data_IF_126836726243
#
_entry.id   IF_126836726243
#
_cell.length_a   1.000
_cell.length_b   1.000
_cell.length_c   1.000
_cell.angle_alpha   90.00
_cell.angle_beta   90.00
_cell.angle_gamma   90.00
#
_symmetry.space_group_name_H-M   'P 1'
#
loop_
_entity.id
_entity.type
_entity.pdbx_description
1 polymer ?
#
# COMPACT_ATOMS: atom_id res chain seq x y z
N UNK A 1 10.37 -24.52 -26.46
CA UNK A 1 10.33 -23.28 -25.27
C UNK A 1 10.80 -23.74 -24.27
N UNK A 2 12.00 -22.32 -23.81
CA UNK A 2 12.65 -22.28 -23.06
C UNK A 2 12.25 -22.37 -21.65
N UNK A 3 12.61 -22.86 -20.89
CA UNK A 3 12.22 -23.17 -19.54
C UNK A 3 12.17 -21.33 -18.63
N UNK A 4 12.64 -20.70 -19.37
CA UNK A 4 13.17 -18.98 -18.47
C UNK A 4 11.55 -18.53 -19.56
N UNK A 5 11.28 -18.69 -20.93
CA UNK A 5 9.47 -18.18 -21.46
C UNK A 5 8.82 -18.49 -20.92
N UNK A 6 8.83 -20.08 -19.97
CA UNK A 6 7.42 -20.38 -19.15
C UNK A 6 7.53 -19.76 -17.65
N UNK A 7 8.59 -19.38 -17.11
CA UNK A 7 9.31 -18.62 -15.78
C UNK A 7 8.49 -17.57 -15.79
N UNK A 8 8.70 -16.80 -17.45
CA UNK A 8 8.82 -15.20 -17.11
C UNK A 8 6.54 -15.27 -17.93
N UNK A 9 6.37 -16.50 -18.59
CA UNK A 9 4.81 -15.96 -18.07
C UNK A 9 4.37 -16.23 -17.59
N UNK A 10 4.41 -17.20 -16.40
CA UNK A 10 3.71 -17.54 -15.03
C UNK A 10 4.20 -16.24 -14.26
N UNK A 11 5.39 -15.48 -14.64
CA UNK A 11 5.63 -14.31 -13.48
C UNK A 11 4.21 -12.99 -14.36
N UNK A 12 4.15 -13.20 -15.17
CA UNK A 12 3.22 -12.00 -16.04
C UNK A 12 2.13 -11.94 -15.58
N UNK A 13 1.77 -13.52 -15.49
CA UNK A 13 -0.17 -13.95 -15.09
C UNK A 13 0.26 -12.83 -13.49
N UNK A 14 1.08 -13.13 -12.86
CA UNK A 14 0.72 -12.81 -11.16
C UNK A 14 0.64 -11.42 -11.33
N UNK A 15 1.13 -10.58 -11.94
CA UNK A 15 1.43 -9.10 -11.81
C UNK A 15 0.22 -8.53 -12.43
N UNK A 16 -0.42 -9.46 -13.05
CA UNK A 16 -1.84 -8.48 -13.71
C UNK A 16 -3.08 -9.11 -12.99
N UNK A 17 -2.64 -9.35 -11.67
CA UNK A 17 -3.93 -10.32 -10.97
C UNK A 17 -4.13 -9.35 -10.02
N UNK A 18 -3.48 -8.57 -9.09
CA UNK A 18 -3.81 -7.59 -8.41
C UNK A 18 -4.51 -6.23 -8.45
N UNK A 19 -5.65 -5.87 -8.14
CA UNK A 19 -6.25 -4.76 -8.45
C UNK A 19 -5.55 -3.63 -7.47
N UNK A 20 -5.33 -2.37 -8.52
CA UNK A 20 -4.12 -1.30 -7.70
C UNK A 20 -4.69 -0.51 -6.85
N UNK A 21 -4.72 -0.50 -6.28
CA UNK A 21 -4.95 0.31 -5.02
C UNK A 21 -4.89 1.62 -4.91
N UNK A 22 -6.24 2.31 -5.47
CA UNK A 22 -6.23 3.59 -6.28
C UNK A 22 -5.62 4.82 -5.18
N UNK A 23 -4.44 5.44 -5.35
CA UNK A 23 -3.89 5.95 -4.48
C UNK A 23 -4.57 7.52 -4.38
N UNK A 24 -4.69 8.27 -3.40
CA UNK A 24 -5.31 9.44 -2.92
C UNK A 24 -4.45 10.59 -3.53
N UNK A 25 -5.36 11.93 -4.09
CA UNK A 25 -5.16 12.93 -5.02
C UNK A 25 -3.84 13.42 -3.96
N UNK A 26 -3.02 14.31 -4.22
CA UNK A 26 -2.59 15.20 -3.96
C UNK A 26 -2.95 16.23 -2.53
N UNK A 27 -4.57 16.74 -2.97
CA UNK A 27 -5.09 17.03 -1.78
C UNK A 27 -5.61 16.46 -0.75
N UNK A 28 -6.18 15.44 -1.03
CA UNK A 28 -6.60 14.22 -0.14
C UNK A 28 -5.81 13.79 1.03
N UNK A 29 -4.45 13.67 0.76
CA UNK A 29 -3.13 13.25 1.28
C UNK A 29 -3.04 14.73 1.86
N UNK A 30 -2.69 15.82 1.74
CA UNK A 30 -2.80 16.73 2.68
C UNK A 30 -3.42 16.51 3.83
N UNK A 31 -4.66 16.82 3.50
CA UNK A 31 -5.95 16.16 4.42
C UNK A 31 -5.38 15.57 5.83
N UNK A 32 -5.06 13.89 4.77
CA UNK A 32 -4.91 12.78 5.52
C UNK A 32 -3.75 13.45 6.58
N UNK A 33 -2.57 14.28 6.01
CA UNK A 33 -1.31 14.60 7.04
C UNK A 33 -2.32 15.50 8.07
N UNK A 34 -2.76 16.20 7.67
CA UNK A 34 -2.95 17.23 8.84
C UNK A 34 -3.84 16.87 9.86
N UNK A 35 -5.06 15.35 9.23
CA UNK A 35 -5.62 14.88 10.64
C UNK A 35 -4.45 14.40 11.56
N UNK A 36 -3.22 13.23 10.83
CA UNK A 36 -2.87 12.60 11.31
C UNK A 36 -1.52 13.15 12.53
N UNK A 37 -1.21 14.70 11.84
CA UNK A 37 -0.47 15.29 13.22
C UNK A 37 -1.23 16.12 14.02
N UNK A 38 -2.41 16.33 14.09
CA UNK A 38 -3.54 16.79 14.85
C UNK A 38 -3.39 15.60 16.14
N UNK A 39 -3.51 14.46 15.74
CA UNK A 39 -3.64 12.96 16.49
C UNK A 39 -2.74 13.10 17.30
N UNK A 40 -1.30 13.49 15.95
CA UNK A 40 -0.19 13.30 17.13
C UNK A 40 0.24 14.04 18.38
N UNK A 41 -0.31 15.53 17.86
CA UNK A 41 -0.22 16.22 18.98
C UNK A 41 -1.28 16.43 20.05
N UNK A 42 -2.12 15.25 19.74
CA UNK A 42 -3.24 15.09 20.78
C UNK A 42 -2.51 13.98 21.63
N UNK A 43 -1.85 13.11 21.27
CA UNK A 43 -0.97 11.93 21.49
C UNK A 43 -2.30 10.49 21.44
N UNK A 44 -2.82 10.85 20.24
CA UNK A 44 -4.29 10.06 19.71
C UNK A 44 -3.62 9.68 19.25
N UNK A 45 -2.71 9.56 18.25
CA UNK A 45 -2.45 8.47 17.31
C UNK A 45 -1.91 7.43 17.77
N UNK A 46 -2.73 6.55 17.31
CA UNK A 46 -2.42 4.68 17.27
C UNK A 46 -2.56 4.23 16.26
N UNK A 47 -1.39 2.82 16.17
CA UNK A 47 -1.41 1.63 15.10
C UNK A 47 -2.87 1.46 13.99
N UNK A 48 -3.72 1.40 15.21
CA UNK A 48 -4.98 1.43 13.99
C UNK A 48 -5.65 2.37 13.41
N UNK A 49 -5.61 3.81 13.73
CA UNK A 49 -5.75 4.68 13.56
C UNK A 49 -4.87 5.12 11.94
N UNK A 50 -3.67 4.28 11.93
CA UNK A 50 -2.69 4.11 10.99
C UNK A 50 -3.19 3.29 9.46
N UNK A 51 -3.20 2.12 10.55
CA UNK A 51 -4.35 1.02 9.67
C UNK A 51 -5.44 1.44 8.90
N UNK A 52 -5.88 2.37 8.91
CA UNK A 52 -7.29 3.06 8.74
C UNK A 52 -7.38 3.96 7.41
N UNK A 53 -5.60 4.29 7.29
CA UNK A 53 -5.31 4.98 6.00
C UNK A 53 -4.07 4.23 5.04
N UNK A 54 -3.16 3.32 5.83
CA UNK A 54 -2.23 2.80 5.19
C UNK A 54 -2.62 1.19 4.86
N UNK A 55 -3.48 0.30 5.51
CA UNK A 55 -3.54 -0.97 5.67
C UNK A 55 -4.32 -1.25 4.40
N UNK A 56 -4.40 -0.74 3.68
CA UNK A 56 -5.00 -1.33 2.01
C UNK A 56 -3.64 -1.05 0.99
N UNK A 57 -2.98 -0.81 1.59
CA UNK A 57 -1.56 -0.65 0.81
C UNK A 57 -0.53 -1.88 1.39
N UNK A 58 -0.56 -2.22 2.60
CA UNK A 58 -0.45 -3.58 3.17
C UNK A 58 -0.13 -4.96 2.71
N UNK A 59 -1.07 -5.36 1.42
CA UNK A 59 -1.79 -6.27 1.24
C UNK A 59 -0.07 -7.32 1.05
N UNK A 60 1.00 -6.98 1.03
CA UNK A 60 1.60 -8.14 1.54
C UNK A 60 2.87 -7.77 2.11
N UNK A 61 2.35 -8.38 3.46
CA UNK A 61 3.16 -8.64 4.48
C UNK A 61 4.19 -9.60 5.02
N UNK A 62 4.83 -9.90 3.71
CA UNK A 62 5.48 -10.83 2.94
C UNK A 62 6.61 -10.47 2.09
N UNK A 63 6.38 -9.01 1.57
CA UNK A 63 7.19 -8.24 0.50
C UNK A 63 8.16 -7.27 1.56
N UNK A 64 9.43 -7.21 1.51
CA UNK A 64 10.51 -6.61 2.03
C UNK A 64 10.24 -5.15 1.61
N UNK A 65 9.79 -4.07 2.49
CA UNK A 65 9.87 -2.79 2.36
C UNK A 65 11.00 -2.02 2.38
N UNK A 66 12.12 -2.17 0.98
CA UNK A 66 13.62 -2.15 1.57
C UNK A 66 13.40 0.25 1.21
#
# INVERSE_FOLDING_TARGET
MNDFEQELAALAEQDGAQEEAKLPSLDEQKAIVAKLKELEAKGELTPEVLEEYFGQFAADAGVPVH
#
